data_IF_451695356407
#
_entry.id   IF_451695356407
#
_cell.length_a   1.000
_cell.length_b   1.000
_cell.length_c   1.000
_cell.angle_alpha   90.00
_cell.angle_beta   90.00
_cell.angle_gamma   90.00
#
_symmetry.space_group_name_H-M   'P 1'
#
loop_
_entity.id
_entity.type
_entity.pdbx_description
1 polymer ?
#
# COMPACT_ATOMS: atom_id res chain seq x y z
N UNK A 1 -44.27 -9.13 -5.87
CA UNK A 1 -43.03 -9.60 -5.49
C UNK A 1 -43.04 -8.91 -3.93
N UNK A 2 -43.29 -9.55 -3.02
CA UNK A 2 -43.84 -9.06 -1.49
C UNK A 2 -42.27 -8.58 -0.96
N UNK A 3 -41.96 -7.71 -0.53
CA UNK A 3 -41.05 -7.92 0.37
C UNK A 3 -41.16 -8.17 1.77
N UNK A 4 -40.76 -9.14 2.20
CA UNK A 4 -40.93 -10.43 3.48
C UNK A 4 -40.11 -9.46 5.04
N UNK A 5 -40.94 -9.15 5.59
CA UNK A 5 -40.38 -7.31 6.50
C UNK A 5 -39.01 -8.36 7.10
N UNK A 6 -39.27 -9.57 7.71
CA UNK A 6 -38.14 -9.85 8.18
C UNK A 6 -36.86 -9.96 7.51
N UNK A 7 -36.86 -10.35 6.16
CA UNK A 7 -35.46 -10.44 5.35
C UNK A 7 -34.71 -8.75 5.27
N UNK A 8 -35.68 -7.90 4.94
CA UNK A 8 -35.65 -6.67 5.02
C UNK A 8 -34.96 -5.89 6.28
N UNK A 9 -35.48 -6.39 7.50
CA UNK A 9 -34.81 -6.27 8.69
C UNK A 9 -33.41 -6.99 9.23
N UNK A 10 -33.31 -7.74 8.35
CA UNK A 10 -32.54 -8.70 8.79
C UNK A 10 -31.02 -7.92 7.53
N UNK A 11 -31.51 -7.67 6.34
CA UNK A 11 -30.29 -6.96 5.86
C UNK A 11 -30.09 -5.89 6.45
N UNK A 12 -30.80 -5.22 6.64
CA UNK A 12 -30.58 -3.36 7.88
C UNK A 12 -29.87 -4.14 8.85
N UNK A 13 -29.90 -4.76 9.81
CA UNK A 13 -29.23 -5.27 10.79
C UNK A 13 -27.53 -5.53 10.31
N UNK A 14 -27.53 -6.50 9.31
CA UNK A 14 -26.39 -6.88 8.47
C UNK A 14 -25.00 -5.53 8.48
N UNK A 15 -26.57 -4.48 7.50
CA UNK A 15 -25.86 -3.21 6.69
C UNK A 15 -25.43 -2.13 8.08
N UNK A 16 -25.74 -2.11 9.18
CA UNK A 16 -25.64 -1.56 10.09
C UNK A 16 -24.59 -2.14 11.07
N UNK A 17 -24.76 -3.45 11.24
CA UNK A 17 -23.49 -3.93 11.80
C UNK A 17 -21.89 -4.10 10.60
N UNK A 18 -22.16 -3.66 9.84
CA UNK A 18 -21.18 -3.75 8.69
C UNK A 18 -20.68 -2.43 8.65
N UNK A 19 -21.73 -1.54 8.53
CA UNK A 19 -21.09 0.18 8.65
C UNK A 19 -20.24 0.42 10.03
N UNK A 20 -21.06 -0.07 11.28
CA UNK A 20 -20.35 0.48 12.51
C UNK A 20 -19.02 -0.39 12.38
N UNK A 21 -18.67 -0.95 12.11
CA UNK A 21 -17.49 -2.01 12.13
C UNK A 21 -16.62 -1.91 10.92
N UNK A 22 -16.77 -0.77 10.15
CA UNK A 22 -16.11 -0.43 9.18
C UNK A 22 -15.08 0.44 9.16
N UNK A 23 -13.97 0.26 8.61
CA UNK A 23 -12.99 1.36 9.04
C UNK A 23 -13.11 2.85 8.55
N UNK A 24 -12.51 3.68 9.54
CA UNK A 24 -13.03 5.09 9.29
C UNK A 24 -12.23 5.50 7.96
N UNK A 25 -12.99 6.46 7.21
CA UNK A 25 -12.43 6.61 5.60
C UNK A 25 -11.64 7.66 5.74
N UNK A 26 -11.35 8.57 7.30
CA UNK A 26 -9.82 9.12 7.25
C UNK A 26 -8.57 8.58 7.52
N UNK A 27 -8.88 6.98 8.26
CA UNK A 27 -7.97 6.21 8.11
C UNK A 27 -7.86 5.84 6.24
N UNK A 28 -8.48 5.99 5.88
CA UNK A 28 -8.19 5.91 4.56
C UNK A 28 -7.26 6.81 3.64
N UNK A 29 -7.64 8.03 4.31
CA UNK A 29 -7.40 9.63 3.55
C UNK A 29 -6.06 9.83 4.55
N UNK A 30 -5.56 9.25 5.56
CA UNK A 30 -4.54 9.55 6.24
C UNK A 30 -2.99 10.30 5.43
N UNK A 31 -3.52 11.51 6.14
CA UNK A 31 -1.90 11.80 5.35
C UNK A 31 -0.87 11.98 5.17
N UNK A 32 -0.67 11.54 6.67
CA UNK A 32 0.85 10.43 7.05
C UNK A 32 1.39 9.19 6.11
N UNK A 33 0.22 8.58 5.20
CA UNK A 33 0.63 7.44 4.31
C UNK A 33 1.19 8.01 3.18
N UNK A 34 2.11 7.48 2.84
CA UNK A 34 3.12 7.81 1.61
C UNK A 34 2.45 7.80 0.47
N UNK A 35 2.36 8.99 -0.67
CA UNK A 35 1.81 8.69 -1.88
C UNK A 35 2.69 7.84 -2.43
N UNK A 36 2.22 7.18 -2.78
CA UNK A 36 3.13 6.21 -3.85
C UNK A 36 2.75 5.75 -5.30
N UNK A 37 3.47 6.52 -5.99
CA UNK A 37 3.02 6.67 -7.49
C UNK A 37 3.11 5.19 -7.99
N UNK A 38 2.70 4.86 -9.34
CA UNK A 38 2.57 3.67 -10.25
C UNK A 38 4.36 3.39 -9.94
N UNK A 39 5.75 4.15 -10.45
CA UNK A 39 6.50 3.79 -10.54
C UNK A 39 7.36 3.72 -9.58
N UNK A 40 7.00 4.32 -8.17
CA UNK A 40 7.61 3.94 -6.91
C UNK A 40 6.94 2.91 -6.46
N UNK A 41 5.75 2.42 -6.71
CA UNK A 41 5.42 1.07 -6.44
C UNK A 41 6.29 -0.04 -7.17
N UNK A 42 6.29 0.23 -8.26
CA UNK A 42 7.53 -0.85 -8.80
C UNK A 42 8.59 -0.99 -8.49
N UNK A 43 9.58 0.53 -7.88
CA UNK A 43 11.05 -0.13 -7.23
C UNK A 43 10.93 -0.29 -5.81
N UNK A 44 9.77 -0.52 -5.13
CA UNK A 44 9.39 -0.71 -4.11
C UNK A 44 9.58 -2.21 -3.94
N UNK A 45 8.23 -2.73 -4.87
CA UNK A 45 8.59 -4.21 -4.94
C UNK A 45 9.65 -4.75 -5.61
N UNK A 46 10.46 -4.37 -6.45
CA UNK A 46 11.85 -4.83 -6.54
C UNK A 46 13.29 -4.36 -5.87
N UNK A 47 12.90 -3.56 -4.66
CA UNK A 47 13.40 -3.40 -3.28
C UNK A 47 13.26 -4.77 -2.54
N UNK A 48 11.18 -5.08 -2.70
CA UNK A 48 11.37 -6.09 -1.52
C UNK A 48 11.70 -7.42 -2.05
N UNK A 49 12.05 -7.68 -3.26
CA UNK A 49 12.39 -9.29 -4.12
C UNK A 49 14.32 -9.47 -3.56
N UNK A 50 14.79 -8.38 -3.03
CA UNK A 50 16.17 -8.40 -2.46
C UNK A 50 16.89 -8.24 -4.22
N UNK A 51 16.74 -8.08 -4.82
CA UNK A 51 17.55 -7.50 -6.07
C UNK A 51 18.27 -6.47 -5.62
N UNK A 52 19.82 -6.61 -6.33
CA UNK A 52 20.44 -5.54 -6.30
C UNK A 52 20.16 -4.18 -7.16
N UNK A 53 20.45 -3.25 -6.58
CA UNK A 53 20.41 -1.97 -7.29
C UNK A 53 20.62 -2.33 -9.09
N UNK A 54 21.60 -2.47 -9.03
CA UNK A 54 22.27 -2.70 -10.69
C UNK A 54 20.96 -3.53 -11.56
N UNK A 55 20.57 -4.93 -10.96
CA UNK A 55 19.83 -5.82 -11.57
C UNK A 55 18.01 -5.03 -11.50
N UNK A 56 18.02 -4.73 -10.40
CA UNK A 56 16.53 -3.56 -10.09
C UNK A 56 16.62 -2.87 -11.20
N UNK A 57 17.51 -1.63 -11.79
CA UNK A 57 17.41 -0.69 -12.47
C UNK A 57 17.31 -1.03 -13.53
N UNK A 58 18.10 -2.40 -14.38
CA UNK A 58 18.33 -2.66 -15.53
C UNK A 58 16.63 -2.98 -15.92
N UNK A 59 15.94 -3.72 -14.86
CA UNK A 59 14.30 -4.74 -15.49
C UNK A 59 13.25 -3.56 -15.52
N UNK A 60 13.85 -2.47 -14.82
CA UNK A 60 12.77 -0.93 -14.34
C UNK A 60 13.36 -0.18 -15.83
N UNK A 61 14.17 -0.53 -16.65
CA UNK A 61 14.79 0.37 -17.72
C UNK A 61 15.41 1.53 -17.08
N UNK A 62 15.58 2.08 -16.33
CA UNK A 62 15.81 3.32 -15.65
C UNK A 62 17.77 2.73 -15.58
N UNK A 63 18.50 4.63 -15.31
CA UNK A 63 19.80 4.65 -14.81
C UNK A 63 19.72 4.19 -13.38
N UNK A 64 21.04 3.37 -13.32
CA UNK A 64 21.62 3.27 -11.57
C UNK A 64 21.04 4.19 -10.79
N UNK A 65 21.78 5.82 -10.88
CA UNK A 65 21.42 6.88 -10.45
C UNK A 65 19.92 7.19 -10.27
N UNK A 66 19.16 6.74 -11.01
CA UNK A 66 17.83 7.04 -11.00
C UNK A 66 17.09 6.28 -10.33
N UNK A 67 17.32 5.35 -10.40
CA UNK A 67 16.81 3.62 -9.34
C UNK A 67 17.18 4.16 -7.96
N UNK A 68 18.49 4.39 -7.48
CA UNK A 68 19.17 4.87 -6.33
C UNK A 68 18.77 6.19 -5.88
N UNK A 69 18.41 6.91 -6.50
CA UNK A 69 17.27 8.46 -5.60
C UNK A 69 15.69 7.81 -5.82
N UNK A 70 15.54 7.41 -6.49
CA UNK A 70 13.98 6.67 -6.17
C UNK A 70 14.01 5.46 -5.16
N UNK A 71 15.18 4.94 -4.53
CA UNK A 71 14.93 4.13 -3.44
C UNK A 71 15.24 5.69 -1.87
N UNK A 72 16.24 5.91 -2.10
CA UNK A 72 15.95 7.41 -0.72
C UNK A 72 14.45 8.10 -0.84
N UNK A 73 14.19 8.45 -1.91
CA UNK A 73 13.12 9.28 -1.66
C UNK A 73 11.60 8.12 -1.30
N UNK A 74 11.56 6.80 -1.26
CA UNK A 74 11.28 5.76 -0.69
C UNK A 74 10.73 5.80 0.64
N UNK A 75 12.62 5.67 0.94
CA UNK A 75 13.19 5.61 2.55
C UNK A 75 13.06 6.55 3.40
N UNK A 76 12.87 7.81 2.62
CA UNK A 76 12.12 9.03 3.86
C UNK A 76 10.71 8.61 3.67
N UNK A 77 10.07 8.69 2.35
CA UNK A 77 8.57 8.85 2.54
C UNK A 77 8.42 7.54 3.34
N UNK A 78 8.84 6.58 3.31
CA UNK A 78 8.41 5.39 4.71
C UNK A 78 8.94 5.42 5.86
N UNK A 79 9.45 6.30 6.55
CA UNK A 79 10.30 6.75 7.61
C UNK A 79 11.40 5.92 7.97
N UNK A 80 11.94 5.34 6.45
CA UNK A 80 12.61 4.23 6.99
C UNK A 80 14.62 4.53 6.47
N UNK A 81 15.38 3.80 7.55
CA UNK A 81 17.03 4.17 7.18
C UNK A 81 17.43 2.99 6.81
N UNK A 82 16.97 1.67 6.57
CA UNK A 82 17.24 0.83 5.79
C UNK A 82 16.11 0.13 4.44
N UNK A 83 16.72 -0.46 4.11
CA UNK A 83 15.93 -1.20 2.59
C UNK A 83 15.15 -2.25 3.56
N UNK A 84 15.96 -2.81 4.88
CA UNK A 84 14.88 -3.79 5.58
C UNK A 84 13.82 -3.73 6.28
N UNK A 85 14.11 -2.30 6.85
CA UNK A 85 12.91 -1.25 7.64
C UNK A 85 12.22 -0.90 6.43
N UNK A 86 12.68 -0.53 5.19
CA UNK A 86 11.51 0.16 4.17
C UNK A 86 10.46 -1.44 4.19
N UNK A 87 10.73 -2.40 3.77
CA UNK A 87 10.53 -3.63 3.57
C UNK A 87 8.97 -4.14 4.87
N UNK A 88 9.60 -3.98 5.91
CA UNK A 88 8.73 -4.54 6.88
C UNK A 88 7.51 -3.02 7.27
N UNK A 89 7.80 -1.68 6.90
CA UNK A 89 6.73 -1.00 6.96
C UNK A 89 6.23 -0.87 5.63
N UNK A 90 6.75 -1.18 4.88
CA UNK A 90 5.87 -1.70 3.31
C UNK A 90 4.75 -2.38 3.36
N UNK A 91 4.86 -3.22 3.94
CA UNK A 91 4.11 -4.43 4.92
C UNK A 91 3.00 -4.36 5.70
N UNK A 92 3.78 -3.36 6.55
CA UNK A 92 2.48 -2.97 7.50
C UNK A 92 1.34 -2.26 7.26
N UNK A 93 2.23 -1.06 5.74
CA UNK A 93 0.91 -0.22 5.24
C UNK A 93 0.43 -0.55 4.14
N UNK A 94 0.50 -2.13 3.77
CA UNK A 94 -0.22 -3.34 2.60
C UNK A 94 0.25 -2.53 1.23
N UNK A 95 1.53 -2.30 1.27
CA UNK A 95 1.98 -1.49 -0.50
C UNK A 95 2.25 -2.20 -0.82
N UNK A 96 2.95 -3.55 -0.56
CA UNK A 96 3.92 -4.80 -1.35
C UNK A 96 2.98 -5.83 -1.67
N UNK A 97 1.46 -5.72 -1.87
CA UNK A 97 0.91 -6.68 -2.00
C UNK A 97 0.43 -5.96 -3.64
N UNK A 98 0.47 -7.05 -4.23
CA UNK A 98 -0.02 -6.33 -6.09
C UNK A 98 -1.57 -6.57 -6.10
#
# INVERSE_FOLDING_TARGET
MSAQPALVSGAYALFEAAWETATDLAAFFDADRPRIDAQAREVLCALGSGMTDVTASRELGMSLRTYRRRVAELLVALGADSRFQAGVRAGELGLTRR
#
